data_IF_188020304263
#
_entry.id   IF_188020304263
#
_cell.length_a   1.000
_cell.length_b   1.000
_cell.length_c   1.000
_cell.angle_alpha   90.00
_cell.angle_beta   90.00
_cell.angle_gamma   90.00
#
_symmetry.space_group_name_H-M   'P 1'
#
loop_
_entity.id
_entity.type
_entity.pdbx_description
1 polymer ?
#
# COMPACT_ATOMS: atom_id res chain seq x y z
N UNK A 1 -3.00 -11.87 16.01
CA UNK A 1 -1.75 -12.35 15.33
C UNK A 1 -0.81 -13.72 16.41
N UNK A 2 -0.83 -14.85 15.35
CA UNK A 2 0.15 -15.81 16.61
C UNK A 2 1.12 -15.60 17.20
N UNK A 3 2.02 -14.88 16.71
CA UNK A 3 3.60 -14.58 17.79
C UNK A 3 3.29 -12.96 17.86
N UNK A 4 2.98 -12.83 18.79
CA UNK A 4 3.04 -11.28 19.73
C UNK A 4 4.48 -10.77 19.91
N UNK A 5 5.20 -11.74 19.98
CA UNK A 5 6.97 -11.55 20.51
C UNK A 5 7.57 -10.74 18.98
N UNK A 6 6.93 -10.83 17.88
CA UNK A 6 6.78 -10.46 16.29
C UNK A 6 6.33 -9.31 16.23
N UNK A 7 5.65 -8.53 16.85
CA UNK A 7 4.48 -8.10 16.45
C UNK A 7 5.24 -6.03 16.49
N UNK A 8 5.37 -4.99 15.57
CA UNK A 8 5.58 -4.35 15.86
C UNK A 8 4.40 -3.38 16.58
N UNK A 9 5.08 -1.91 17.19
CA UNK A 9 4.38 -1.34 17.87
C UNK A 9 3.48 -0.32 16.72
N UNK A 10 2.18 0.15 16.90
CA UNK A 10 1.27 1.08 15.91
C UNK A 10 2.44 1.76 14.96
N UNK A 11 3.19 2.71 15.91
CA UNK A 11 4.56 4.07 15.45
C UNK A 11 5.07 3.04 14.33
N UNK A 12 5.46 2.13 14.86
CA UNK A 12 6.87 1.48 14.08
C UNK A 12 6.26 0.68 12.64
N UNK A 13 5.00 0.55 12.77
CA UNK A 13 3.90 -0.01 11.44
C UNK A 13 3.69 0.85 10.58
N UNK A 14 2.98 1.70 10.91
CA UNK A 14 3.13 3.25 10.14
C UNK A 14 4.07 3.83 10.10
N UNK A 15 5.11 3.75 10.26
CA UNK A 15 6.60 4.48 9.82
C UNK A 15 6.72 3.36 8.59
N UNK A 16 6.85 2.03 8.92
CA UNK A 16 7.38 0.58 7.86
C UNK A 16 6.14 1.88 6.61
N UNK A 17 5.12 1.09 6.58
CA UNK A 17 4.24 1.77 5.54
C UNK A 17 4.19 2.57 4.73
N UNK A 18 4.46 3.81 5.82
CA UNK A 18 4.86 4.78 4.93
C UNK A 18 5.97 5.05 4.08
N UNK A 19 7.39 4.18 4.47
CA UNK A 19 8.23 4.71 3.87
C UNK A 19 8.62 3.50 2.51
N UNK A 20 7.81 2.31 2.65
CA UNK A 20 8.30 1.41 2.13
C UNK A 20 7.85 1.72 0.17
N UNK A 21 8.21 1.02 -0.73
CA UNK A 21 8.08 1.91 -2.05
C UNK A 21 6.79 1.15 -2.85
N UNK A 22 6.98 0.12 -2.23
CA UNK A 22 5.60 -0.72 -3.45
C UNK A 22 5.24 -1.61 -2.57
N UNK A 23 3.63 -1.79 -2.70
CA UNK A 23 2.78 -2.53 -1.80
C UNK A 23 1.64 -3.29 -3.00
N UNK A 24 1.34 -4.53 -2.50
CA UNK A 24 0.58 -5.09 -2.78
C UNK A 24 -0.77 -4.94 -2.32
N UNK A 25 -1.58 -4.31 -3.58
CA UNK A 25 -2.90 -4.51 -3.69
C UNK A 25 -3.59 -6.02 -3.62
N UNK A 26 -4.63 -6.49 -2.92
CA UNK A 26 -5.16 -7.47 -3.04
C UNK A 26 -6.45 -7.52 -2.76
N UNK A 27 -7.29 -7.82 -4.06
CA UNK A 27 -8.89 -7.84 -4.15
C UNK A 27 -9.23 -8.76 -4.40
N UNK A 28 -10.67 -9.41 -4.37
CA UNK A 28 -11.36 -10.07 -4.73
C UNK A 28 -13.10 -10.06 -5.58
N UNK A 29 -13.30 -10.64 -6.28
CA UNK A 29 -14.22 -10.29 -7.65
C UNK A 29 -14.83 -11.95 -7.82
N UNK A 30 -16.11 -12.26 -7.29
CA UNK A 30 -16.48 -13.22 -7.66
C UNK A 30 -16.00 -14.74 -7.16
N UNK A 31 -15.52 -14.73 -6.04
CA UNK A 31 -14.36 -15.63 -5.08
C UNK A 31 -12.92 -15.78 -6.19
N UNK A 32 -12.67 -14.79 -6.94
CA UNK A 32 -11.20 -14.70 -7.77
C UNK A 32 -10.34 -14.13 -7.24
N UNK A 33 -9.74 -14.40 -6.34
CA UNK A 33 -8.20 -13.31 -5.93
C UNK A 33 -7.56 -12.69 -6.72
N UNK A 34 -7.16 -11.52 -6.49
CA UNK A 34 -6.33 -10.66 -7.90
C UNK A 34 -5.32 -9.76 -6.81
N UNK A 35 -4.18 -9.61 -7.15
CA UNK A 35 -3.28 -9.29 -6.62
C UNK A 35 -2.00 -8.58 -7.49
N UNK A 36 -1.97 -6.98 -7.31
CA UNK A 36 -0.91 -6.52 -7.99
C UNK A 36 0.26 -5.53 -7.18
N UNK A 37 1.45 -5.49 -7.74
CA UNK A 37 2.17 -4.36 -6.94
C UNK A 37 1.80 -2.87 -7.87
N UNK A 38 1.42 -2.30 -6.67
CA UNK A 38 1.39 -0.65 -7.07
C UNK A 38 2.20 0.43 -5.91
N UNK A 39 2.70 1.66 -6.55
CA UNK A 39 3.07 2.52 -5.65
C UNK A 39 2.08 2.94 -4.73
N UNK A 40 2.26 3.73 -3.97
CA UNK A 40 1.25 3.93 -3.33
C UNK A 40 2.37 5.24 -1.79
N UNK A 41 1.06 6.20 -1.55
CA UNK A 41 1.57 6.97 -0.51
C UNK A 41 0.45 6.59 0.81
N UNK A 42 1.05 6.66 2.29
CA UNK A 42 0.14 6.86 3.19
C UNK A 42 0.13 7.92 3.49
N UNK A 43 -0.67 8.54 3.94
CA UNK A 43 -1.47 9.80 4.34
C UNK A 43 -2.22 10.04 4.54
N UNK A 44 -2.49 11.05 6.22
CA UNK A 44 -4.13 11.10 6.88
C UNK A 44 -4.58 9.79 7.09
N UNK A 45 -3.83 8.60 7.43
CA UNK A 45 -4.35 7.10 7.78
C UNK A 45 -4.98 6.27 7.29
N UNK A 46 -4.36 6.89 5.33
CA UNK A 46 -5.43 6.44 4.26
C UNK A 46 -3.84 6.23 3.33
N UNK A 47 -4.58 5.04 2.29
CA UNK A 47 -3.68 4.36 1.50
C UNK A 47 -3.91 5.07 0.30
N UNK A 48 -2.89 5.76 -1.06
CA UNK A 48 -3.44 6.59 -2.08
C UNK A 48 -2.30 5.87 -2.76
N UNK A 49 -3.49 5.68 -3.83
CA UNK A 49 -2.73 5.07 -5.54
C UNK A 49 -3.84 6.08 -6.74
N UNK A 50 -2.64 5.80 -7.12
CA UNK A 50 -3.74 6.03 -8.64
C UNK A 50 -3.20 4.96 -10.19
N UNK A 51 -4.42 5.56 -10.86
CA UNK A 51 -4.78 3.89 -12.26
C UNK A 51 -5.42 4.57 -12.80
N UNK A 52 -5.74 3.81 -14.20
CA UNK A 52 -6.17 4.65 -15.11
C UNK A 52 -7.79 4.26 -14.81
N UNK A 53 -8.62 4.56 -15.86
CA UNK A 53 -9.96 4.63 -15.65
C UNK A 53 -10.84 3.40 -15.68
N UNK A 54 -9.94 2.48 -16.42
CA UNK A 54 -10.52 1.14 -16.59
C UNK A 54 -9.57 -0.12 -16.57
N UNK A 55 -9.92 -1.62 -16.37
CA UNK A 55 -9.29 -2.15 -16.60
C UNK A 55 -9.62 -3.08 -15.29
N UNK A 56 -9.05 -4.68 -15.38
CA UNK A 56 -9.41 -5.33 -14.33
C UNK A 56 -9.34 -4.77 -12.97
N UNK A 57 -8.46 -4.32 -12.03
CA UNK A 57 -8.45 -3.41 -10.95
C UNK A 57 -9.59 -2.67 -10.42
N UNK A 58 -10.21 -1.89 -11.72
CA UNK A 58 -11.29 -1.08 -11.36
C UNK A 58 -12.73 -1.77 -11.05
N UNK A 59 -12.58 -3.04 -12.49
CA UNK A 59 -13.93 -3.64 -12.26
C UNK A 59 -14.21 -4.69 -10.97
N UNK A 60 -12.75 -4.96 -10.28
CA UNK A 60 -13.19 -5.81 -8.96
C UNK A 60 -13.05 -4.73 -7.61
N UNK A 61 -12.68 -3.14 -7.53
CA UNK A 61 -13.08 -2.39 -6.86
C UNK A 61 -14.42 -2.02 -6.99
N UNK A 62 -15.15 -2.24 -7.91
CA UNK A 62 -16.40 -1.42 -8.01
C UNK A 62 -17.54 -2.56 -7.58
N UNK A 63 -17.12 -3.57 -7.73
CA UNK A 63 -17.95 -5.16 -7.33
C UNK A 63 -17.60 -5.51 -5.81
N UNK A 64 -16.31 -4.85 -5.26
CA UNK A 64 -16.04 -5.73 -4.28
C UNK A 64 -15.20 -4.43 -3.43
N UNK A 65 -15.22 -3.62 -2.82
CA UNK A 65 -14.07 -2.13 -2.10
C UNK A 65 -13.75 -2.97 -1.00
N UNK A 66 -13.94 -4.07 -0.41
CA UNK A 66 -13.19 -4.90 0.48
C UNK A 66 -11.89 -5.04 0.18
N UNK A 67 -10.76 -4.49 0.19
CA UNK A 67 -9.05 -5.05 0.19
C UNK A 67 -8.27 -5.13 1.09
N UNK A 68 -7.71 -5.83 0.92
CA UNK A 68 -6.00 -6.37 1.37
C UNK A 68 -4.69 -5.25 1.03
N UNK A 69 -4.25 -4.44 1.81
CA UNK A 69 -2.91 -4.06 1.08
C UNK A 69 -1.62 -4.67 2.02
N UNK A 70 -0.72 -4.96 1.49
CA UNK A 70 0.53 -5.53 1.78
C UNK A 70 1.63 -4.91 1.47
N UNK A 71 2.79 -4.65 2.61
CA UNK A 71 4.06 -3.92 1.89
C UNK A 71 5.11 -5.37 3.21
N UNK A 72 6.09 -5.51 2.26
CA UNK A 72 7.04 -6.10 2.93
C UNK A 72 8.46 -5.63 2.73
N UNK A 73 9.48 -5.96 3.86
CA UNK A 73 11.17 -6.24 3.51
C UNK A 73 12.15 -7.11 3.94
N UNK A 74 13.31 -7.62 2.91
CA UNK A 74 13.55 -8.87 3.03
C UNK A 74 14.70 -8.52 3.88
N UNK A 75 14.97 -8.28 4.99
CA UNK A 75 16.50 -8.06 5.61
C UNK A 75 17.84 -8.77 6.02
N UNK A 76 17.68 -9.81 5.31
CA UNK A 76 18.48 -11.11 4.82
C UNK A 76 18.78 -12.33 5.79
N UNK A 77 19.10 -12.89 6.36
CA UNK A 77 19.27 -14.34 6.87
C UNK A 77 19.97 -14.39 8.58
N UNK A 78 19.31 -14.98 9.59
CA UNK A 78 20.28 -15.05 10.58
C UNK A 78 20.34 -16.36 10.63
N UNK A 79 21.53 -16.71 10.20
CA UNK A 79 22.10 -18.38 10.54
C UNK A 79 22.16 -19.06 12.16
N UNK A 80 21.42 -19.70 12.12
CA UNK A 80 21.37 -20.73 13.27
C UNK A 80 22.27 -21.63 13.45
N UNK A 81 22.46 -22.37 14.72
CA UNK A 81 23.38 -23.67 14.83
C UNK A 81 22.87 -24.55 13.79
N UNK A 82 21.68 -24.76 13.35
CA UNK A 82 21.52 -25.88 12.48
C UNK A 82 20.34 -25.20 11.26
N UNK A 83 20.24 -25.78 10.40
CA UNK A 83 19.18 -25.91 9.37
C UNK A 83 17.83 -24.98 10.22
N UNK A 84 16.77 -25.89 10.90
CA UNK A 84 15.54 -25.30 11.90
C UNK A 84 16.08 -24.15 12.56
N UNK A 85 17.26 -24.00 12.77
CA UNK A 85 17.04 -22.60 13.88
C UNK A 85 17.58 -21.53 12.74
N UNK A 86 18.03 -21.69 11.56
CA UNK A 86 18.24 -20.49 10.69
C UNK A 86 16.60 -20.06 10.23
N UNK A 87 16.42 -18.32 10.39
CA UNK A 87 15.40 -17.89 10.11
C UNK A 87 15.74 -16.42 9.13
N UNK A 88 14.54 -15.76 8.42
CA UNK A 88 14.87 -14.98 7.61
C UNK A 88 14.73 -13.63 8.76
N UNK A 89 15.17 -12.60 8.14
CA UNK A 89 14.65 -11.15 9.12
C UNK A 89 14.12 -10.63 8.13
N UNK A 90 12.50 -9.92 8.45
CA UNK A 90 12.06 -9.26 7.46
C UNK A 90 11.04 -8.17 8.50
N UNK A 91 10.50 -7.58 7.66
CA UNK A 91 9.69 -6.38 8.02
C UNK A 91 8.28 -6.88 7.28
N UNK A 92 6.84 -6.72 7.59
CA UNK A 92 5.71 -6.71 6.86
C UNK A 92 4.83 -6.04 7.31
N UNK A 93 3.58 -5.24 6.56
CA UNK A 93 2.70 -4.60 7.47
C UNK A 93 1.29 -5.48 6.35
N UNK A 94 0.39 -5.69 6.81
CA UNK A 94 -0.73 -5.36 6.28
C UNK A 94 -2.22 -4.94 6.87
N UNK A 95 -2.61 -4.31 6.03
CA UNK A 95 -4.01 -3.14 6.26
C UNK A 95 -5.00 -4.20 5.06
N UNK A 96 -5.94 -3.97 6.35
CA UNK A 96 -7.06 -4.23 5.64
C UNK A 96 -8.19 -2.98 5.77
N UNK A 97 -8.91 -2.60 4.52
CA UNK A 97 -9.96 -1.43 4.37
C UNK A 97 -11.09 -1.23 3.42
N UNK A 98 -11.18 -0.54 2.76
CA UNK A 98 -11.97 -0.27 1.94
C UNK A 98 -11.82 0.95 1.30
N UNK A 99 -12.47 0.52 -0.28
CA UNK A 99 -11.38 1.43 -1.49
C UNK A 99 -12.48 2.32 -1.98
N UNK A 100 -11.89 3.63 -2.33
CA UNK A 100 -13.14 4.71 -2.48
C UNK A 100 -12.45 5.50 -3.64
N UNK A 101 -13.27 5.88 -4.90
CA UNK A 101 -12.33 6.29 -5.64
C UNK A 101 -12.60 7.70 -5.12
N UNK A 102 -11.72 8.86 -5.32
CA UNK A 102 -11.34 10.46 -4.50
C UNK A 102 -12.11 11.38 -5.99
N UNK A 103 -13.24 12.19 -5.85
CA UNK A 103 -13.51 13.40 -7.52
C UNK A 103 -13.13 14.61 -6.63
N UNK A 104 -12.54 15.42 -5.64
CA UNK A 104 -12.13 16.39 -5.33
C UNK A 104 -10.71 16.58 -6.02
N UNK A 105 -10.92 17.36 -6.49
CA UNK A 105 -9.97 17.65 -7.94
C UNK A 105 -8.46 18.21 -6.79
N UNK A 106 -9.38 19.05 -5.82
CA UNK A 106 -7.86 19.76 -4.40
C UNK A 106 -7.24 18.32 -4.02
N UNK A 107 -7.99 17.58 -3.70
CA UNK A 107 -7.59 16.36 -2.88
C UNK A 107 -6.54 15.60 -3.76
N UNK A 108 -6.70 15.43 -5.33
CA UNK A 108 -6.74 14.88 -5.84
C UNK A 108 -5.14 15.11 -6.06
N UNK A 109 -5.26 16.20 -6.87
CA UNK A 109 -3.70 17.49 -6.87
C UNK A 109 -2.80 17.52 -5.64
N UNK A 110 -3.09 17.06 -4.40
CA UNK A 110 -2.40 17.13 -3.16
C UNK A 110 -1.95 15.53 -3.16
N UNK A 111 -2.51 15.02 -3.70
CA UNK A 111 -1.89 13.72 -3.36
C UNK A 111 -1.06 13.12 -4.29
N UNK A 112 -1.23 13.40 -5.71
CA UNK A 112 -0.44 13.43 -6.89
C UNK A 112 0.70 14.44 -6.49
N UNK A 113 0.72 15.11 -6.17
CA UNK A 113 1.74 15.77 -5.63
C UNK A 113 2.77 15.03 -4.40
N UNK A 114 1.97 14.44 -3.63
CA UNK A 114 3.04 13.56 -2.69
C UNK A 114 3.72 12.04 -2.95
N UNK A 115 2.59 11.65 -4.31
CA UNK A 115 3.00 10.50 -4.79
C UNK A 115 4.62 10.83 -5.96
N UNK A 116 4.43 12.12 -6.22
CA UNK A 116 5.93 12.74 -7.03
C UNK A 116 6.45 12.62 -6.22
N UNK A 117 6.11 13.73 -5.18
CA UNK A 117 7.49 13.94 -4.13
C UNK A 117 8.24 12.39 -3.39
N UNK A 118 7.06 11.68 -3.43
CA UNK A 118 7.55 10.40 -2.97
C UNK A 118 8.88 9.50 -3.99
N UNK A 119 8.50 9.20 -5.27
CA UNK A 119 9.28 8.54 -6.12
C UNK A 119 9.57 9.48 -7.10
N UNK A 120 9.80 10.79 -7.08
CA UNK A 120 10.41 11.29 -8.44
C UNK A 120 11.64 12.58 -7.42
N UNK A 121 11.23 12.97 -6.24
CA UNK A 121 12.13 13.99 -5.47
C UNK A 121 11.49 15.05 -5.68
N UNK A 122 12.02 16.67 -5.71
CA UNK A 122 11.36 17.69 -5.70
C UNK A 122 10.95 17.92 -7.55
N UNK A 123 9.80 18.38 -7.04
CA UNK A 123 9.33 18.20 -8.26
C UNK A 123 8.36 19.24 -8.41
N UNK A 124 8.85 20.39 -9.20
CA UNK A 124 8.00 22.30 -9.23
C UNK A 124 7.09 21.64 -10.63
N UNK A 125 6.70 20.99 -11.68
CA UNK A 125 5.92 20.89 -12.48
C UNK A 125 4.57 20.46 -12.23
N UNK A 126 3.57 21.62 -13.55
CA UNK A 126 2.31 21.19 -13.15
C UNK A 126 1.51 20.04 -13.88
N UNK A 127 0.60 19.62 -13.58
CA UNK A 127 -0.14 18.25 -14.00
C UNK A 127 -0.53 18.79 -15.35
N UNK A 128 -0.14 18.25 -16.52
CA UNK A 128 -1.05 18.48 -17.49
C UNK A 128 -2.02 17.90 -17.31
N UNK A 129 -3.69 18.37 -17.76
CA UNK A 129 -4.77 18.48 -17.37
C UNK A 129 -5.15 17.51 -18.56
N UNK A 130 -4.76 16.62 -19.52
CA UNK A 130 -5.58 15.76 -19.86
C UNK A 130 -5.55 14.37 -19.21
N UNK A 131 -3.81 14.51 -18.42
CA UNK A 131 -3.51 13.28 -18.26
C UNK A 131 -3.86 13.12 -17.06
N UNK A 132 -4.00 14.43 -16.08
CA UNK A 132 -4.97 14.86 -14.81
C UNK A 132 -6.22 14.30 -15.04
N UNK A 133 -7.05 14.54 -16.03
CA UNK A 133 -8.22 14.23 -15.46
C UNK A 133 -8.61 12.37 -16.21
N UNK A 134 -7.50 11.99 -16.94
CA UNK A 134 -7.99 10.40 -17.20
C UNK A 134 -7.00 9.89 -16.34
N UNK A 135 -6.05 10.34 -15.20
CA UNK A 135 -5.86 9.45 -14.11
C UNK A 135 -7.09 9.31 -12.90
N UNK A 136 -7.26 8.22 -12.60
CA UNK A 136 -8.00 7.99 -11.38
C UNK A 136 -7.36 8.22 -9.81
N UNK A 137 -8.04 8.70 -9.30
CA UNK A 137 -7.20 8.64 -7.38
C UNK A 137 -8.36 7.53 -6.82
N UNK A 138 -7.50 6.74 -6.36
CA UNK A 138 -8.18 5.69 -5.25
C UNK A 138 -7.74 5.95 -3.83
N UNK A 139 -8.34 6.22 -2.80
CA UNK A 139 -8.21 6.42 -1.25
C UNK A 139 -8.41 4.63 -0.93
N UNK A 140 -7.66 4.21 0.43
CA UNK A 140 -7.74 2.73 1.24
C UNK A 140 -8.02 3.52 2.21
N UNK A 141 -9.33 3.77 2.67
CA UNK A 141 -9.64 3.99 3.87
C UNK A 141 -9.35 2.75 5.15
N UNK A 142 -8.21 2.84 6.00
CA UNK A 142 -7.63 1.48 6.77
C UNK A 142 -8.57 1.31 7.61
N UNK A 143 -9.12 -0.06 8.03
CA UNK A 143 -9.97 -0.14 8.80
C UNK A 143 -9.17 -1.03 10.46
N UNK A 144 -8.57 -1.80 9.51
CA UNK A 144 -7.35 -2.54 10.65
C UNK A 144 -5.86 -2.59 9.45
N UNK A 145 -5.05 -2.84 11.13
CA UNK A 145 -3.46 -2.74 10.35
C UNK A 145 -2.81 -3.71 11.38
N UNK A 146 -2.03 -4.15 10.86
CA UNK A 146 -0.77 -5.11 11.75
C UNK A 146 0.65 -4.74 11.10
N UNK A 147 1.27 -5.28 12.36
CA UNK A 147 3.38 -5.26 11.38
C UNK A 147 3.81 -6.20 12.43
N UNK A 148 4.61 -6.55 11.84
CA UNK A 148 5.37 -8.18 12.17
C UNK A 148 7.04 -7.94 11.92
N UNK A 149 8.02 -7.99 12.50
CA UNK A 149 8.99 -8.48 12.53
C UNK A 149 9.80 -9.24 13.00
N UNK A 150 10.95 -9.31 11.88
CA UNK A 150 11.89 -10.47 12.48
C UNK A 150 13.16 -10.17 12.47
N UNK A 151 13.65 -9.44 12.98
CA UNK A 151 15.64 -9.02 12.90
C UNK A 151 16.61 -10.15 13.64
#
# INVERSE_FOLDING_TARGET
MRRNDKKMSMEETKSFLRDASVGRLAMSKDDQPYVIPINFVYFKEKIFFHCAREGQKINSLLTNSFICFEVDEFLGMRKGRTSCTSTVKYRSVIAFGKASFVDDVDAKKKVLTLLVKKYVGAYTGSFDEETFERTLLVAITVERITGKKSL
#
